data_IF_555740034387
#
_entry.id   IF_555740034387
#
_cell.length_a   1.000
_cell.length_b   1.000
_cell.length_c   1.000
_cell.angle_alpha   90.00
_cell.angle_beta   90.00
_cell.angle_gamma   90.00
#
_symmetry.space_group_name_H-M   'P 1'
#
loop_
_entity.id
_entity.type
_entity.pdbx_description
1 polymer ?
#
# COMPACT_ATOMS: atom_id res chain seq x y z
N UNK A 1 -17.92 2.57 -0.96
CA UNK A 1 -17.44 3.70 -2.21
C UNK A 1 -15.61 3.53 -2.73
N UNK A 2 -15.36 3.16 -3.68
CA UNK A 2 -14.33 2.12 -4.79
C UNK A 2 -12.91 3.01 -4.41
N UNK A 3 -12.83 4.43 -4.54
CA UNK A 3 -11.93 5.63 -4.56
C UNK A 3 -11.43 5.73 -2.66
N UNK A 4 -12.49 5.26 -2.01
CA UNK A 4 -11.59 5.73 -0.35
C UNK A 4 -11.25 4.11 0.10
N UNK A 5 -11.82 2.79 -1.13
CA UNK A 5 -10.94 2.11 -0.41
C UNK A 5 -9.53 2.05 -0.60
N UNK A 6 -9.25 2.46 -2.15
CA UNK A 6 -8.06 2.86 -2.88
C UNK A 6 -7.61 3.55 -1.95
N UNK A 7 -7.65 5.05 -1.76
CA UNK A 7 -7.18 5.78 -0.81
C UNK A 7 -6.48 5.08 0.19
N UNK A 8 -7.34 3.89 0.85
CA UNK A 8 -6.44 3.18 2.63
C UNK A 8 -6.01 2.41 1.85
N UNK A 9 -5.53 1.83 1.15
CA UNK A 9 -4.98 1.08 -0.14
C UNK A 9 -3.42 1.61 -0.35
N UNK A 10 -2.99 2.73 -1.01
CA UNK A 10 -2.51 3.76 -0.84
C UNK A 10 -1.65 3.77 0.15
N UNK A 11 -2.49 4.38 1.45
CA UNK A 11 -1.69 4.13 2.39
C UNK A 11 -1.27 3.35 3.02
N UNK A 12 -1.40 1.97 2.90
CA UNK A 12 -0.88 0.72 3.41
C UNK A 12 0.07 0.78 2.49
N UNK A 13 0.28 1.00 0.90
CA UNK A 13 1.58 0.62 0.01
C UNK A 13 2.56 1.29 0.92
N UNK A 14 2.21 2.92 0.61
CA UNK A 14 3.05 3.91 1.24
C UNK A 14 3.43 3.94 2.44
N UNK A 15 3.02 3.02 3.38
CA UNK A 15 3.42 2.97 4.63
C UNK A 15 4.48 2.01 4.43
N UNK A 16 4.20 1.05 3.40
CA UNK A 16 5.13 -0.66 3.20
C UNK A 16 6.18 -0.16 2.78
N UNK A 17 6.20 1.14 1.73
CA UNK A 17 7.65 1.50 1.36
C UNK A 17 8.34 2.49 2.51
N UNK A 18 7.82 3.10 2.62
CA UNK A 18 8.43 4.16 3.93
C UNK A 18 8.70 3.62 5.19
N UNK A 19 8.16 2.57 5.79
CA UNK A 19 8.76 1.86 6.87
C UNK A 19 8.63 0.35 6.96
N UNK A 20 8.78 -0.72 5.90
CA UNK A 20 9.52 -1.99 5.30
C UNK A 20 8.48 -2.49 6.34
N UNK A 21 7.30 -2.42 6.31
CA UNK A 21 6.15 -2.57 7.45
C UNK A 21 4.84 -2.58 6.69
N UNK A 22 4.14 -3.41 7.50
CA UNK A 22 2.38 -2.94 7.39
C UNK A 22 1.90 -2.42 8.69
N UNK A 23 1.25 -1.34 7.73
CA UNK A 23 0.91 -0.60 9.35
C UNK A 23 -0.51 -1.56 9.92
N UNK A 24 0.00 -1.62 11.32
CA UNK A 24 -1.62 -1.99 11.98
C UNK A 24 -2.59 -0.71 11.74
N UNK A 25 -3.29 -0.74 10.66
CA UNK A 25 -4.39 0.27 11.03
C UNK A 25 -5.70 -0.15 11.41
N UNK A 26 -5.46 -1.38 11.58
CA UNK A 26 -6.57 -2.12 12.68
C UNK A 26 -7.04 -1.72 13.76
N UNK A 27 -6.21 -1.27 14.33
CA UNK A 27 -5.95 -0.82 15.76
C UNK A 27 -5.43 0.40 15.40
N UNK A 28 -6.42 1.09 14.79
CA UNK A 28 -6.27 2.73 14.80
C UNK A 28 -4.76 3.47 14.08
N UNK A 29 -3.87 4.60 14.74
CA UNK A 29 -2.57 4.76 14.72
C UNK A 29 -1.48 4.10 15.53
N UNK A 30 -1.59 2.79 15.80
CA UNK A 30 -0.92 2.14 16.35
C UNK A 30 0.59 2.15 15.76
N UNK A 31 0.29 2.03 14.14
CA UNK A 31 1.37 1.83 13.49
C UNK A 31 2.75 3.27 13.51
N UNK A 32 1.74 4.28 14.29
CA UNK A 32 3.12 5.55 13.93
C UNK A 32 4.43 4.99 15.08
N UNK A 33 3.86 4.09 16.34
CA UNK A 33 4.75 3.68 16.58
C UNK A 33 6.08 2.80 16.08
N UNK A 34 6.01 2.56 14.81
CA UNK A 34 7.29 2.10 14.73
C UNK A 34 8.45 2.55 14.48
N UNK A 35 9.46 2.03 14.69
CA UNK A 35 10.95 2.92 14.37
C UNK A 35 11.01 4.04 13.85
N UNK A 36 10.71 3.60 12.20
CA UNK A 36 11.34 4.20 11.14
C UNK A 36 9.84 5.25 11.01
N UNK A 37 9.04 5.34 11.34
CA UNK A 37 7.91 6.46 11.58
C UNK A 37 8.62 7.75 12.21
N UNK A 38 9.32 8.11 13.11
CA UNK A 38 9.92 9.22 13.92
C UNK A 38 10.94 10.05 12.90
N UNK A 39 11.35 9.43 12.10
CA UNK A 39 12.16 9.95 11.07
C UNK A 39 11.31 10.24 9.49
N UNK A 40 10.17 9.65 9.32
CA UNK A 40 9.69 10.51 8.55
C UNK A 40 9.39 12.30 8.51
N UNK A 41 9.10 12.99 7.38
CA UNK A 41 8.90 14.65 7.27
C UNK A 41 7.54 14.47 7.95
N UNK A 42 6.84 15.65 8.58
CA UNK A 42 5.98 15.86 8.97
C UNK A 42 4.81 15.50 7.75
N UNK A 43 5.20 16.14 6.38
CA UNK A 43 4.45 16.30 5.06
C UNK A 43 3.97 14.83 5.17
N UNK A 44 4.88 13.53 4.88
CA UNK A 44 4.52 12.14 4.60
C UNK A 44 3.76 11.70 5.43
N UNK A 45 3.92 12.05 7.02
CA UNK A 45 2.83 11.75 8.11
C UNK A 45 1.88 12.11 8.06
N UNK A 46 1.25 13.11 7.51
CA UNK A 46 0.18 13.70 7.38
C UNK A 46 -0.64 13.33 6.40
N UNK A 47 -0.02 12.73 5.20
CA UNK A 47 -0.41 12.20 3.88
C UNK A 47 -0.73 10.75 4.68
N UNK A 48 0.03 9.94 4.89
CA UNK A 48 -0.07 8.57 5.59
C UNK A 48 -1.16 8.34 6.41
N UNK A 49 -1.98 9.57 7.40
CA UNK A 49 -2.58 9.80 8.25
C UNK A 49 -4.25 9.81 7.68
N UNK A 50 -3.97 10.49 6.59
CA UNK A 50 -4.97 10.85 6.13
C UNK A 50 -5.88 9.76 5.26
N UNK A 51 -4.34 9.42 4.38
CA UNK A 51 -5.13 7.93 3.50
C UNK A 51 -5.67 6.77 4.67
N UNK A 52 -5.41 6.47 5.50
CA UNK A 52 -5.30 5.28 6.64
C UNK A 52 -6.71 5.64 7.69
N UNK A 53 -7.33 6.91 7.46
CA UNK A 53 -8.05 7.31 8.18
C UNK A 53 -9.25 5.82 8.45
N UNK A 54 -9.60 5.62 9.57
CA UNK A 54 -10.67 4.73 9.91
C UNK A 54 -11.80 5.15 9.11
N UNK A 55 -12.46 6.10 9.68
CA UNK A 55 -13.23 6.55 8.46
C UNK A 55 -13.25 6.92 7.12
N UNK A 56 -13.67 6.05 6.61
CA UNK A 56 -13.82 6.27 4.60
C UNK A 56 -14.16 7.80 4.60
N UNK A 57 -15.32 8.94 4.95
CA UNK A 57 -15.25 9.66 4.04
C UNK A 57 -14.09 11.19 4.75
N UNK A 58 -13.46 10.45 5.77
CA UNK A 58 -12.28 11.52 6.00
C UNK A 58 -11.09 11.16 4.77
N UNK A 59 -11.66 10.38 4.14
CA UNK A 59 -9.82 10.06 3.20
C UNK A 59 -10.10 10.70 2.10
N UNK A 60 -9.15 11.11 1.61
CA UNK A 60 -9.00 12.20 0.70
C UNK A 60 -8.65 11.84 -0.93
N UNK A 61 -9.91 12.59 -2.08
CA UNK A 61 -10.26 12.34 -2.82
C UNK A 61 -8.56 12.19 -3.80
N UNK A 62 -8.56 11.35 -5.26
CA UNK A 62 -7.64 11.31 -5.84
C UNK A 62 -6.99 12.69 -5.81
N UNK A 63 -7.92 13.55 -6.36
CA UNK A 63 -7.29 15.34 -6.73
C UNK A 63 -6.49 15.97 -5.59
N UNK A 64 -7.05 15.56 -4.36
CA UNK A 64 -6.56 15.67 -2.66
C UNK A 64 -5.34 15.41 -2.86
N UNK A 65 -5.07 14.09 -2.68
CA UNK A 65 -3.72 13.34 -3.11
C UNK A 65 -2.93 13.76 -4.14
N UNK A 66 -2.76 14.19 -5.17
CA UNK A 66 -2.39 14.54 -6.08
C UNK A 66 -1.75 16.27 -5.93
N UNK A 67 -2.55 16.93 -5.12
CA UNK A 67 -1.91 18.26 -4.39
C UNK A 67 -1.42 18.24 -3.51
N UNK A 68 -1.24 17.25 -2.64
CA UNK A 68 -0.50 17.48 -1.06
C UNK A 68 0.95 17.62 -1.23
N UNK A 69 0.89 18.54 -0.14
CA UNK A 69 2.52 19.23 -0.02
C UNK A 69 3.96 18.35 -0.21
N UNK A 70 3.34 17.06 0.45
CA UNK A 70 4.82 15.80 0.26
C UNK A 70 4.97 15.31 -1.09
N UNK A 71 3.83 15.64 -2.29
CA UNK A 71 3.77 15.46 -3.67
C UNK A 71 4.25 16.86 -4.50
N UNK A 72 3.55 17.70 -4.01
CA UNK A 72 3.75 18.84 -4.99
C UNK A 72 5.04 20.04 -4.37
N UNK A 73 4.90 19.48 -3.05
CA UNK A 73 5.95 21.11 -2.79
C UNK A 73 7.53 20.68 -2.99
N UNK A 74 8.23 21.75 -2.55
CA UNK A 74 9.82 22.13 -2.65
C UNK A 74 10.21 21.23 -2.54
N UNK A 75 11.35 20.81 -3.11
CA UNK A 75 12.36 18.99 -2.76
C UNK A 75 11.25 18.25 -3.01
N UNK A 76 10.27 17.80 -4.28
CA UNK A 76 9.87 16.90 -4.63
C UNK A 76 10.19 16.39 -5.67
N UNK A 77 10.90 17.55 -6.59
CA UNK A 77 11.24 17.24 -7.76
C UNK A 77 13.12 16.15 -7.72
N UNK A 78 13.84 16.93 -5.97
CA UNK A 78 15.25 16.85 -6.18
C UNK A 78 15.15 15.51 -5.39
N UNK A 79 14.01 14.64 -4.43
CA UNK A 79 13.54 13.48 -3.82
C UNK A 79 13.53 12.35 -4.87
N UNK A 80 13.01 12.94 -6.44
CA UNK A 80 12.35 11.98 -7.74
C UNK A 80 13.74 11.52 -8.13
N UNK A 81 15.10 12.23 -8.32
CA UNK A 81 16.13 12.35 -8.42
C UNK A 81 17.07 11.02 -7.32
N UNK A 82 17.60 11.94 -6.58
CA UNK A 82 17.87 11.49 -5.84
C UNK A 82 17.80 10.12 -4.73
N UNK A 83 16.43 9.83 -4.18
CA UNK A 83 16.04 8.57 -4.27
C UNK A 83 15.94 7.48 -5.42
N UNK A 84 16.13 7.65 -6.19
CA UNK A 84 16.20 6.74 -7.49
C UNK A 84 17.85 6.17 -7.66
N UNK A 85 18.49 7.08 -7.44
CA UNK A 85 19.86 6.65 -7.73
C UNK A 85 20.42 5.90 -6.20
N UNK A 86 19.43 6.75 -4.82
CA UNK A 86 19.94 5.29 -4.05
C UNK A 86 19.48 3.97 -3.45
N UNK A 87 18.45 4.07 -3.94
CA UNK A 87 18.07 2.71 -4.25
C UNK A 87 18.62 1.79 -5.14
N UNK A 88 18.38 2.66 -6.30
CA UNK A 88 19.58 1.43 -7.72
C UNK A 88 20.39 1.10 -7.11
N UNK A 89 21.20 1.64 -6.53
CA UNK A 89 22.57 1.18 -5.56
C UNK A 89 22.12 0.43 -4.08
N UNK A 90 21.34 0.51 -4.05
CA UNK A 90 20.85 -0.53 -2.77
C UNK A 90 20.31 -1.84 -3.08
N UNK A 91 19.66 -2.04 -4.31
CA UNK A 91 19.10 -2.88 -5.09
C UNK A 91 20.21 -3.59 -5.62
N UNK A 92 21.29 -3.10 -6.40
CA UNK A 92 22.35 -3.54 -6.63
C UNK A 92 23.16 -3.73 -5.90
N UNK A 93 23.63 -3.81 -4.71
CA UNK A 93 24.32 -3.38 -3.59
C UNK A 93 23.64 -5.25 -2.80
N UNK A 94 22.31 -5.69 -2.81
CA UNK A 94 21.51 -6.40 -2.15
C UNK A 94 21.64 -7.63 -3.10
N UNK A 95 21.76 -7.29 -4.54
CA UNK A 95 22.21 -7.90 -5.52
C UNK A 95 23.44 -8.97 -5.32
N UNK A 96 24.09 -7.95 -4.94
CA UNK A 96 25.83 -8.95 -4.57
C UNK A 96 25.72 -9.40 -3.34
N UNK A 97 24.80 -9.24 -2.16
CA UNK A 97 24.85 -9.61 -1.22
C UNK A 97 23.95 -10.85 -0.63
N UNK A 98 23.93 -12.12 -1.28
CA UNK A 98 23.69 -13.49 -1.05
C UNK A 98 22.34 -13.61 -1.29
N UNK A 99 21.79 -14.37 -2.46
CA UNK A 99 20.92 -14.04 -3.73
C UNK A 99 19.36 -15.54 -2.72
N UNK A 100 19.88 -16.08 -1.76
CA UNK A 100 19.28 -17.17 -1.19
C UNK A 100 18.15 -16.19 0.12
N UNK A 101 18.27 -15.50 0.38
CA UNK A 101 17.37 -14.99 1.43
C UNK A 101 15.92 -14.07 1.17
N UNK A 102 16.52 -13.24 0.10
CA UNK A 102 15.94 -12.33 -1.04
C UNK A 102 14.84 -13.24 -1.56
N UNK A 103 15.62 -14.18 -2.47
CA UNK A 103 14.68 -15.43 -2.98
C UNK A 103 13.23 -15.95 -2.15
N UNK A 104 13.87 -16.73 -0.92
CA UNK A 104 12.97 -17.06 -0.17
C UNK A 104 11.75 -15.93 0.30
N UNK A 105 12.63 -14.96 0.75
CA UNK A 105 11.24 -13.59 0.83
C UNK A 105 10.37 -13.01 -0.37
N UNK A 106 10.94 -12.91 -1.74
CA UNK A 106 10.15 -12.97 -2.39
C UNK A 106 9.38 -14.18 -3.07
N UNK A 107 9.66 -15.25 -2.53
CA UNK A 107 8.77 -16.26 -3.08
C UNK A 107 7.56 -16.88 -2.12
N UNK A 108 7.74 -16.38 -0.97
CA UNK A 108 6.91 -16.04 0.44
C UNK A 108 6.17 -14.95 -0.11
N UNK A 109 6.72 -14.35 -0.61
CA UNK A 109 5.75 -13.18 -0.83
C UNK A 109 4.80 -13.22 -2.52
N UNK A 110 5.50 -13.73 -3.20
CA UNK A 110 4.78 -14.14 -4.84
C UNK A 110 3.49 -15.52 -3.86
N UNK A 111 4.08 -16.69 -3.49
CA UNK A 111 2.89 -17.52 -2.60
C UNK A 111 1.61 -16.69 -2.00
N UNK A 112 2.09 -16.04 -1.22
CA UNK A 112 0.86 -15.19 -0.82
C UNK A 112 0.05 -14.29 -1.20
N UNK A 113 0.48 -13.71 -2.24
CA UNK A 113 -0.04 -12.73 -3.46
C UNK A 113 -1.04 -13.85 -4.12
N UNK A 114 -0.46 -14.99 -4.77
CA UNK A 114 -1.47 -16.06 -5.26
C UNK A 114 -2.73 -16.66 -4.15
N UNK A 115 -2.35 -16.84 -2.81
CA UNK A 115 -3.57 -16.90 -1.84
C UNK A 115 -4.37 -15.63 -1.93
N UNK A 116 -3.94 -14.64 -2.15
CA UNK A 116 -4.91 -13.20 -1.88
C UNK A 116 -5.74 -13.61 -3.13
N UNK A 117 -4.89 -13.41 -4.30
CA UNK A 117 -5.50 -13.98 -5.55
C UNK A 117 -7.07 -14.69 -5.79
N UNK A 118 -6.63 -16.02 -4.78
CA UNK A 118 -7.65 -17.40 -4.81
C UNK A 118 -8.90 -16.64 -3.75
N UNK A 119 -8.45 -16.56 -2.62
CA UNK A 119 -9.45 -15.64 -1.85
C UNK A 119 -10.37 -14.73 -2.63
N UNK A 120 -9.64 -13.65 -3.63
CA UNK A 120 -10.19 -12.83 -3.76
C UNK A 120 -11.07 -13.32 -5.26
N UNK A 121 -10.74 -14.51 -5.50
CA UNK A 121 -11.94 -15.18 -7.04
C UNK A 121 -12.94 -15.65 -6.38
N UNK A 122 -12.29 -16.79 -4.95
CA UNK A 122 -13.49 -16.70 -4.50
C UNK A 122 -14.80 -16.05 -4.25
N UNK A 123 -13.90 -15.31 -3.53
CA UNK A 123 -14.65 -13.86 -2.80
C UNK A 123 -15.87 -13.53 -4.16
N UNK A 124 -14.82 -12.97 -5.56
CA UNK A 124 -15.39 -12.68 -6.67
C UNK A 124 -16.39 -13.62 -7.15
N UNK A 125 -16.17 -14.64 -7.28
CA UNK A 125 -17.08 -15.78 -8.07
C UNK A 125 -18.64 -15.78 -6.42
N UNK A 126 -18.46 -15.91 -5.91
CA UNK A 126 -19.22 -15.53 -4.77
C UNK A 126 -20.21 -14.32 -4.70
N UNK A 127 -19.83 -13.12 -5.29
CA UNK A 127 -20.35 -12.11 -5.75
C UNK A 127 -20.87 -11.77 -6.90
N UNK A 128 -20.50 -13.16 -8.40
CA UNK A 128 -20.98 -13.02 -9.00
C UNK A 128 -22.29 -14.15 -9.07
N UNK A 129 -22.01 -14.94 -8.41
CA UNK A 129 -23.06 -15.45 -7.99
C UNK A 129 -24.32 -15.56 -7.94
N UNK A 130 -24.64 -14.01 -6.27
CA UNK A 130 -24.86 -13.32 -5.73
C UNK A 130 -25.38 -12.00 -6.72
N UNK A 131 -25.05 -11.74 -7.64
CA UNK A 131 -25.20 -10.12 -7.74
C UNK A 131 -25.67 -10.05 -9.45
N UNK A 132 -25.49 -11.20 -10.66
CA UNK A 132 -26.00 -10.97 -11.10
C UNK A 132 -27.20 -12.14 -11.81
N UNK A 133 -28.05 -11.40 -13.16
CA UNK A 133 -29.41 -12.39 -13.30
C UNK A 133 -29.17 -13.67 -13.78
N UNK A 134 -27.70 -14.31 -14.57
CA UNK A 134 -26.96 -15.56 -14.57
C UNK A 134 -26.52 -16.36 -13.11
N UNK A 135 -26.66 -15.56 -12.40
CA UNK A 135 -26.55 -16.59 -11.09
C UNK A 135 -27.26 -16.57 -10.42
N UNK A 136 -28.54 -15.98 -10.72
CA UNK A 136 -29.78 -16.51 -9.80
C UNK A 136 -30.65 -17.59 -10.71
N UNK A 137 -30.48 -17.91 -11.80
CA UNK A 137 -30.87 -18.49 -12.84
C UNK A 137 -30.14 -19.93 -12.72
N UNK A 138 -29.23 -20.18 -11.97
CA UNK A 138 -28.28 -21.82 -11.85
C UNK A 138 -28.80 -22.33 -10.52
N UNK A 139 -29.71 -21.71 -9.84
CA UNK A 139 -30.50 -22.43 -9.08
C UNK A 139 -31.88 -22.45 -8.82
N UNK A 140 -32.65 -22.25 -10.05
CA UNK A 140 -34.40 -22.62 -10.39
C UNK A 140 -33.87 -23.85 -11.50
#
# INVERSE_FOLDING_TARGET
>A
DAFKADAFGLGVVLYGLLCSALPDAAKGTAYERHRRWSQLSANVKSLIKALLSPDPDQRPSPNDINQHEWITGPGARERKASNVSAFSNELQAASNASPTCYRSAVEALLAAQEVVVAVQRERGTCCWALGSEEGESAFK
#
